data_IF_743417561057
#
_entry.id   IF_743417561057
#
_cell.length_a   1.000
_cell.length_b   1.000
_cell.length_c   1.000
_cell.angle_alpha   90.00
_cell.angle_beta   90.00
_cell.angle_gamma   90.00
#
_symmetry.space_group_name_H-M   'P 1'
#
loop_
_entity.id
_entity.type
_entity.pdbx_description
1 polymer ?
#
# COMPACT_ATOMS: atom_id res chain seq x y z
N UNK A 1 -4.12 -23.66 8.24
CA UNK A 1 -3.68 -23.53 10.22
C UNK A 1 -2.72 -22.30 9.94
N UNK A 2 -2.39 -22.08 8.72
CA UNK A 2 -1.14 -21.37 8.59
C UNK A 2 -1.24 -19.83 8.93
N UNK A 3 -2.75 -19.44 8.19
CA UNK A 3 -2.70 -17.71 8.52
C UNK A 3 -3.17 -17.66 9.70
N UNK A 4 -4.22 -18.70 10.95
CA UNK A 4 -4.92 -18.42 11.69
C UNK A 4 -3.87 -18.46 13.06
N UNK A 5 -2.88 -18.82 12.79
CA UNK A 5 -1.39 -19.35 13.80
C UNK A 5 -0.73 -17.69 13.54
N UNK A 6 -0.48 -17.30 12.67
CA UNK A 6 -0.09 -16.28 12.19
C UNK A 6 -0.18 -15.03 12.75
N UNK A 7 -2.02 -14.94 12.32
CA UNK A 7 -2.42 -13.85 13.46
C UNK A 7 -2.58 -13.73 14.66
N UNK A 8 -2.86 -14.72 14.98
CA UNK A 8 -3.18 -14.95 16.86
C UNK A 8 -2.01 -14.63 17.46
N UNK A 9 -1.00 -15.38 17.11
CA UNK A 9 0.63 -14.81 17.41
C UNK A 9 1.39 -13.76 17.36
N UNK A 10 0.56 -13.02 16.49
CA UNK A 10 1.50 -11.84 15.60
C UNK A 10 2.54 -10.88 16.35
N UNK A 11 1.68 -10.44 17.40
CA UNK A 11 2.59 -9.79 18.59
C UNK A 11 3.84 -10.37 18.75
N UNK A 12 4.19 -11.84 19.37
CA UNK A 12 4.96 -12.49 19.55
C UNK A 12 6.44 -12.29 18.59
N UNK A 13 5.72 -12.69 17.35
CA UNK A 13 6.16 -12.67 15.61
C UNK A 13 6.70 -11.27 15.32
N UNK A 14 6.51 -10.24 15.71
CA UNK A 14 7.08 -9.25 15.28
C UNK A 14 8.46 -8.77 15.09
N UNK A 15 9.13 -8.24 13.93
CA UNK A 15 10.51 -7.87 13.69
C UNK A 15 10.06 -6.25 13.28
N UNK A 16 11.40 -5.92 12.45
CA UNK A 16 12.04 -4.93 11.86
C UNK A 16 11.07 -5.22 10.37
N UNK A 17 11.22 -4.20 10.08
CA UNK A 17 10.94 -2.77 8.51
C UNK A 17 11.61 -3.93 7.44
N UNK A 18 12.67 -4.56 7.89
CA UNK A 18 13.72 -5.86 6.83
C UNK A 18 13.99 -7.05 7.12
N UNK A 19 13.39 -7.96 7.69
CA UNK A 19 13.02 -9.26 8.25
C UNK A 19 13.94 -10.06 7.38
N UNK A 20 14.32 -10.03 6.05
CA UNK A 20 14.81 -10.64 5.22
C UNK A 20 16.07 -10.24 4.43
N UNK A 21 16.47 -8.86 4.95
CA UNK A 21 17.80 -8.44 4.43
C UNK A 21 17.52 -8.21 3.04
N UNK A 22 16.51 -7.69 2.35
CA UNK A 22 16.03 -7.23 1.24
C UNK A 22 16.57 -5.92 0.73
N UNK A 23 16.34 -5.81 -0.94
CA UNK A 23 17.29 -5.65 -1.89
C UNK A 23 16.38 -4.28 -2.46
N UNK A 24 15.18 -4.16 -2.35
CA UNK A 24 14.30 -2.57 -2.72
C UNK A 24 13.83 -2.03 -1.24
N UNK A 25 13.38 -0.79 -1.78
CA UNK A 25 12.87 0.51 -0.84
C UNK A 25 11.89 -0.12 0.07
N UNK A 26 10.88 -1.15 -0.01
CA UNK A 26 9.75 -1.10 0.87
C UNK A 26 10.75 -1.79 1.90
N UNK A 27 12.00 -2.23 2.05
CA UNK A 27 12.17 -2.92 3.59
C UNK A 27 12.89 -1.93 3.36
N UNK A 28 12.65 -0.62 3.62
CA UNK A 28 13.39 0.30 4.15
C UNK A 28 12.54 1.77 5.14
N UNK A 29 11.50 0.91 4.85
CA UNK A 29 10.38 1.18 5.67
C UNK A 29 9.90 0.80 6.90
N UNK A 30 9.14 1.34 8.19
CA UNK A 30 8.74 0.80 9.00
C UNK A 30 7.75 -0.07 8.86
N UNK A 31 7.35 -1.28 10.15
CA UNK A 31 6.63 -2.33 9.99
C UNK A 31 5.74 -1.76 11.47
N UNK A 32 4.12 -1.77 10.56
CA UNK A 32 3.77 -1.78 9.27
C UNK A 32 4.34 -0.38 8.70
N UNK A 33 4.32 -0.15 7.68
CA UNK A 33 4.28 1.02 6.71
C UNK A 33 3.30 2.35 7.52
N UNK A 34 3.56 3.38 7.33
CA UNK A 34 3.00 5.15 7.62
C UNK A 34 2.00 4.87 6.09
N UNK A 35 0.78 5.61 6.69
CA UNK A 35 0.01 5.92 5.18
C UNK A 35 0.80 6.39 4.10
N UNK A 36 1.51 7.28 4.43
CA UNK A 36 2.55 8.47 3.32
C UNK A 36 3.97 7.41 2.90
N UNK A 37 4.13 6.33 3.13
CA UNK A 37 4.83 5.70 3.07
C UNK A 37 6.22 6.32 3.36
N UNK A 38 7.31 7.37 2.71
CA UNK A 38 8.28 7.98 2.82
C UNK A 38 7.81 9.10 3.16
N UNK A 39 8.63 9.96 4.42
CA UNK A 39 8.42 11.07 4.97
C UNK A 39 9.07 11.77 4.27
N UNK A 40 10.44 11.98 3.44
CA UNK A 40 11.46 12.09 2.75
C UNK A 40 11.38 11.14 1.57
N UNK A 41 11.25 11.55 -0.04
CA UNK A 41 11.68 11.00 -1.06
C UNK A 41 13.16 10.54 -1.11
N UNK A 42 12.87 8.95 -1.45
CA UNK A 42 14.66 8.53 -1.45
C UNK A 42 14.81 8.71 -2.73
N UNK A 43 15.98 9.15 -2.85
CA UNK A 43 17.54 9.22 -3.77
C UNK A 43 17.33 7.59 -4.55
N UNK A 44 16.91 7.51 -5.82
CA UNK A 44 16.95 6.52 -6.92
C UNK A 44 18.31 6.55 -7.73
N UNK A 45 19.58 6.32 -7.40
CA UNK A 45 20.27 6.22 -8.37
C UNK A 45 20.36 4.46 -9.43
N UNK A 46 19.88 3.74 -8.67
CA UNK A 46 20.09 2.24 -8.98
C UNK A 46 18.86 1.18 -9.22
N UNK A 47 19.38 0.76 -9.83
CA UNK A 47 17.63 -0.41 -9.72
C UNK A 47 17.83 -1.17 -8.17
N UNK A 48 18.74 -1.40 -7.90
CA UNK A 48 18.08 -2.04 -6.47
C UNK A 48 18.89 -0.53 -5.20
N UNK A 49 18.51 0.37 -4.79
CA UNK A 49 19.09 1.45 -4.83
C UNK A 49 18.90 1.36 -3.21
N UNK A 50 18.27 0.90 -2.24
CA UNK A 50 18.12 0.15 -0.76
C UNK A 50 19.36 -0.45 -0.44
N UNK A 51 19.32 -1.82 -1.16
CA UNK A 51 20.57 -2.70 -0.84
C UNK A 51 22.35 -1.86 -0.93
N UNK A 52 22.33 -1.20 -2.20
CA UNK A 52 23.44 -0.25 -2.41
C UNK A 52 23.74 0.40 -1.18
N UNK A 53 22.87 1.16 -0.80
CA UNK A 53 22.75 1.95 0.56
C UNK A 53 23.24 1.29 1.72
N UNK A 54 22.59 -0.47 1.81
CA UNK A 54 23.47 -0.79 3.21
C UNK A 54 24.58 -1.26 2.84
N UNK A 55 24.93 -1.93 1.74
CA UNK A 55 26.22 -2.10 1.06
C UNK A 55 26.85 -0.88 1.25
N UNK A 56 27.12 0.10 1.11
CA UNK A 56 28.12 1.10 1.82
C UNK A 56 28.01 1.75 2.98
N UNK A 57 26.80 1.38 3.76
CA UNK A 57 26.90 1.36 4.92
C UNK A 57 27.73 0.32 5.47
N UNK A 58 27.68 -0.57 5.42
CA UNK A 58 28.36 -1.99 5.86
C UNK A 58 29.95 -1.93 5.79
N UNK A 59 30.35 -0.99 4.45
CA UNK A 59 31.70 -0.49 4.58
C UNK A 59 32.15 0.57 4.47
N UNK A 60 31.43 1.34 6.05
CA UNK A 60 31.49 2.51 6.06
C UNK A 60 31.72 3.65 5.25
N UNK A 61 31.29 3.43 4.13
CA UNK A 61 31.22 4.72 2.96
C UNK A 61 29.80 5.11 2.48
N UNK A 62 28.33 5.02 3.60
CA UNK A 62 27.40 6.17 3.67
C UNK A 62 27.79 6.97 3.83
N UNK A 63 27.52 8.32 2.79
CA UNK A 63 26.96 9.55 2.72
C UNK A 63 26.32 9.90 3.79
N UNK A 64 26.71 11.22 4.73
CA UNK A 64 25.71 11.71 5.82
C UNK A 64 24.64 12.09 4.88
N UNK A 65 23.26 11.88 4.82
CA UNK A 65 22.33 12.05 4.29
C UNK A 65 22.23 13.10 5.01
N UNK A 66 22.02 14.90 4.63
CA UNK A 66 21.90 15.94 5.04
C UNK A 66 20.01 15.95 5.48
N UNK A 67 20.32 16.62 6.77
CA UNK A 67 19.12 16.59 7.17
C UNK A 67 17.85 17.38 5.93
N UNK A 68 16.62 16.25 6.05
CA UNK A 68 16.02 17.46 4.97
C UNK A 68 15.06 17.64 5.83
N UNK A 69 14.41 19.10 5.77
CA UNK A 69 13.32 19.31 6.99
C UNK A 69 11.94 18.81 6.45
N UNK A 70 11.36 18.06 7.35
CA UNK A 70 9.96 17.69 7.20
C UNK A 70 8.81 18.49 6.57
N UNK A 71 7.56 18.57 5.91
CA UNK A 71 7.33 19.11 5.07
C UNK A 71 5.58 18.32 5.35
N UNK A 72 4.40 19.40 5.74
CA UNK A 72 3.16 18.40 5.51
C UNK A 72 2.73 17.34 4.57
N UNK A 73 2.70 16.34 4.62
CA UNK A 73 2.07 15.31 3.32
C UNK A 73 0.44 15.56 3.20
N UNK A 74 0.03 15.87 1.97
CA UNK A 74 -1.26 15.70 1.45
C UNK A 74 -1.60 14.60 1.41
N UNK A 75 -2.88 13.62 1.97
CA UNK A 75 -3.02 12.16 1.82
C UNK A 75 -4.36 12.03 1.34
N UNK A 76 -4.51 11.84 0.70
CA UNK A 76 -6.05 11.53 -0.17
C UNK A 76 -6.98 10.79 0.95
N UNK A 77 -8.06 11.69 0.73
CA UNK A 77 -9.48 11.06 2.01
C UNK A 77 -10.32 9.73 1.24
N UNK A 78 -10.07 9.42 2.07
CA UNK A 78 -11.48 7.49 1.87
C UNK A 78 -12.74 8.22 1.04
N UNK A 79 -13.20 7.57 0.00
CA UNK A 79 -14.24 7.66 -0.87
C UNK A 79 -15.24 6.59 -0.88
N UNK A 80 -16.23 6.72 -0.82
CA UNK A 80 -16.97 5.14 -0.47
C UNK A 80 -17.61 5.43 -2.02
N UNK A 81 -17.51 6.11 -3.04
CA UNK A 81 -18.11 5.93 -4.94
C UNK A 81 -18.00 4.65 -5.20
N UNK A 82 -16.14 4.50 -5.39
CA UNK A 82 -15.78 3.09 -5.48
C UNK A 82 -16.79 1.77 -5.00
N UNK A 83 -17.21 1.27 -3.63
CA UNK A 83 -18.04 0.30 -3.24
C UNK A 83 -19.14 0.99 -3.75
N UNK A 84 -19.71 2.33 -4.01
CA UNK A 84 -21.34 2.12 -4.25
C UNK A 84 -21.37 2.15 -5.71
N UNK A 85 -20.68 2.33 -6.76
CA UNK A 85 -20.22 1.97 -7.87
C UNK A 85 -20.34 0.37 -8.45
N UNK A 86 -19.38 -0.27 -7.24
CA UNK A 86 -19.18 -1.71 -8.10
C UNK A 86 -20.44 -2.00 -7.38
N UNK A 87 -21.21 -1.90 -6.24
CA UNK A 87 -22.80 -2.90 -6.03
C UNK A 87 -23.35 -2.46 -7.05
N UNK A 88 -23.66 -1.57 -7.73
CA UNK A 88 -24.64 -0.85 -9.31
C UNK A 88 -24.01 -1.45 -9.75
N UNK A 89 -22.97 -2.37 -10.14
CA UNK A 89 -22.38 -2.28 -11.46
C UNK A 89 -22.69 -3.74 -11.58
N UNK A 90 -22.78 -4.65 -9.82
CA UNK A 90 -23.73 -6.28 -10.00
C UNK A 90 -24.72 -6.02 -10.07
N UNK A 91 -25.29 -5.25 -9.35
CA UNK A 91 -26.91 -4.59 -9.75
C UNK A 91 -27.08 -5.18 -11.44
N UNK A 92 -26.86 -4.23 -11.72
CA UNK A 92 -26.76 -3.68 -13.04
C UNK A 92 -26.44 -5.36 -14.19
N UNK A 93 -25.15 -5.76 -13.89
CA UNK A 93 -24.47 -7.16 -14.58
C UNK A 93 -25.89 -8.30 -14.04
N UNK A 94 -26.18 -8.58 -13.35
CA UNK A 94 -27.17 -9.54 -12.74
C UNK A 94 -28.70 -9.17 -13.70
N UNK A 95 -28.86 -7.92 -13.38
CA UNK A 95 -30.26 -7.84 -14.04
C UNK A 95 -30.20 -8.08 -15.50
N UNK A 96 -29.37 -7.83 -16.55
CA UNK A 96 -28.95 -7.82 -17.83
C UNK A 96 -28.68 -9.59 -18.33
N UNK A 97 -28.25 -10.31 -17.61
CA UNK A 97 -27.83 -11.58 -17.54
C UNK A 97 -29.61 -12.18 -17.32
N UNK A 98 -30.76 -12.02 -16.81
CA UNK A 98 -32.10 -12.57 -16.43
C UNK A 98 -33.01 -11.62 -17.13
N UNK A 99 -32.64 -10.74 -17.74
CA UNK A 99 -33.28 -9.64 -18.76
C UNK A 99 -34.33 -8.83 -17.62
N UNK A 100 -33.72 -8.44 -16.62
CA UNK A 100 -34.95 -7.89 -15.95
C UNK A 100 -34.59 -6.21 -16.02
N UNK A 101 -35.38 -5.73 -17.06
CA UNK A 101 -34.67 -4.33 -17.75
C UNK A 101 -35.57 -2.95 -16.63
N UNK A 102 -36.22 -3.63 -15.83
CA UNK A 102 -36.16 -2.47 -14.56
C UNK A 102 -35.51 -2.72 -13.52
N UNK A 103 -34.71 -3.54 -12.95
CA UNK A 103 -33.78 -3.40 -12.50
C UNK A 103 -32.55 -2.93 -13.13
N UNK A 104 -31.72 -2.83 -14.42
CA UNK A 104 -31.29 -2.78 -15.33
C UNK A 104 -31.45 -0.79 -15.52
N UNK A 105 -32.76 -0.45 -15.10
CA UNK A 105 -32.85 0.95 -15.36
C UNK A 105 -32.03 1.43 -14.17
N UNK A 106 -32.84 1.18 -12.96
CA UNK A 106 -32.45 1.32 -11.57
C UNK A 106 -31.44 1.54 -11.18
N UNK A 107 -30.09 0.38 -11.69
CA UNK A 107 -29.07 0.13 -11.18
C UNK A 107 -28.15 1.31 -11.99
N UNK A 108 -28.71 1.41 -13.65
CA UNK A 108 -28.24 2.72 -13.84
C UNK A 108 -28.04 4.41 -13.39
N UNK A 109 -29.36 4.50 -13.05
CA UNK A 109 -29.39 5.49 -11.84
C UNK A 109 -28.72 5.77 -10.56
N UNK A 110 -28.55 4.92 -10.12
CA UNK A 110 -27.62 4.45 -8.77
C UNK A 110 -25.85 4.78 -9.28
N UNK A 111 -25.95 4.52 -10.18
CA UNK A 111 -24.12 4.58 -11.19
C UNK A 111 -23.65 6.05 -10.75
N UNK A 112 -24.42 7.45 -11.01
CA UNK A 112 -24.20 8.35 -10.91
C UNK A 112 -24.57 9.32 -9.91
#
# INVERSE_FOLDING_TARGET
>A
MQLVVSIRDREMLRVTGDPWDGRTLEWSTASPPPAWNFAVLPHVAERDSYWVAKQRANAQQAQPVPPRPYEPIEVPKNSPVGVVNAFFAVVIGFALIWHIWWMAGLGLIGTF
#
